data_IF_111304630811
#
_entry.id   IF_111304630811
#
_cell.length_a   1.000
_cell.length_b   1.000
_cell.length_c   1.000
_cell.angle_alpha   90.00
_cell.angle_beta   90.00
_cell.angle_gamma   90.00
#
_symmetry.space_group_name_H-M   'P 1'
#
loop_
_entity.id
_entity.type
_entity.pdbx_description
1 polymer ?
#
# COMPACT_ATOMS: atom_id res chain seq x y z
N UNK A 1 19.38 -18.46 -23.58
CA UNK A 1 19.57 -19.31 -22.29
C UNK A 1 18.58 -19.00 -21.52
N UNK A 2 18.26 -20.51 -20.57
CA UNK A 2 16.83 -20.15 -19.50
C UNK A 2 17.12 -19.69 -18.38
N UNK A 3 16.25 -19.13 -17.82
CA UNK A 3 16.40 -18.52 -16.70
C UNK A 3 16.87 -18.87 -15.31
N UNK A 4 17.75 -18.75 -14.45
CA UNK A 4 19.01 -19.30 -13.84
C UNK A 4 17.89 -20.01 -12.62
N UNK A 5 16.57 -19.64 -11.87
CA UNK A 5 15.63 -19.68 -11.37
C UNK A 5 14.06 -20.56 -11.64
N UNK A 6 14.65 -21.25 -12.97
CA UNK A 6 13.23 -21.85 -13.84
C UNK A 6 12.86 -22.86 -13.17
N UNK A 7 13.55 -23.60 -12.08
CA UNK A 7 13.27 -24.67 -11.48
C UNK A 7 12.29 -24.54 -10.15
N UNK A 8 13.36 -23.31 -9.31
CA UNK A 8 12.23 -22.74 -8.01
C UNK A 8 11.30 -22.28 -8.27
N UNK A 9 11.04 -21.29 -9.72
CA UNK A 9 9.46 -20.72 -9.83
C UNK A 9 8.31 -21.90 -10.22
N UNK A 10 9.06 -22.78 -10.75
CA UNK A 10 8.31 -24.45 -10.98
C UNK A 10 7.65 -24.93 -10.18
N UNK A 11 8.34 -25.20 -9.39
CA UNK A 11 8.20 -25.76 -7.89
C UNK A 11 7.50 -24.74 -6.40
N UNK A 12 7.36 -23.23 -6.89
CA UNK A 12 6.18 -22.31 -6.19
C UNK A 12 4.93 -23.11 -5.96
N UNK A 13 4.42 -22.92 -4.89
CA UNK A 13 2.87 -23.49 -4.78
C UNK A 13 1.97 -22.73 -5.58
N UNK A 14 1.11 -24.23 -6.38
CA UNK A 14 0.37 -24.11 -7.29
C UNK A 14 -1.30 -24.18 -6.68
N UNK A 15 -1.50 -22.95 -6.15
CA UNK A 15 -3.13 -22.53 -5.75
C UNK A 15 -3.30 -21.55 -5.93
N UNK A 16 -4.21 -20.83 -5.14
CA UNK A 16 -4.44 -19.39 -4.51
C UNK A 16 -3.69 -18.85 -3.52
N UNK A 17 -3.11 -18.38 -2.99
CA UNK A 17 -2.42 -18.22 -2.26
C UNK A 17 -3.32 -17.98 -0.95
N UNK A 18 -2.21 -18.85 0.17
CA UNK A 18 -3.12 -19.61 1.34
C UNK A 18 -3.59 -18.18 2.50
N UNK A 19 -2.92 -16.58 2.18
CA UNK A 19 -3.59 -15.51 2.52
C UNK A 19 -4.69 -14.96 2.19
N UNK A 20 -5.27 -15.34 0.86
CA UNK A 20 -6.39 -15.16 0.41
C UNK A 20 -7.69 -14.61 1.33
N UNK A 21 -7.87 -15.77 2.04
CA UNK A 21 -9.19 -15.71 2.60
C UNK A 21 -9.08 -14.85 4.19
N UNK A 22 -7.69 -14.93 4.45
CA UNK A 22 -7.61 -13.70 5.47
C UNK A 22 -8.00 -12.52 4.79
N UNK A 23 -7.40 -12.19 4.15
CA UNK A 23 -7.27 -10.66 3.27
C UNK A 23 -8.93 -10.38 3.26
N UNK A 24 -9.29 -11.34 2.46
CA UNK A 24 -11.05 -11.43 2.38
C UNK A 24 -11.51 -10.98 4.15
N UNK A 25 -11.24 -11.94 4.96
CA UNK A 25 -11.97 -11.66 6.36
C UNK A 25 -11.76 -10.08 6.81
N UNK A 26 -10.55 -9.74 6.28
CA UNK A 26 -9.46 -8.07 6.83
C UNK A 26 -10.58 -7.29 6.05
N UNK A 27 -10.65 -7.21 5.33
CA UNK A 27 -11.52 -5.81 4.01
C UNK A 27 -13.15 -6.12 3.97
N UNK A 28 -13.61 -7.18 4.43
CA UNK A 28 -15.23 -7.56 4.67
C UNK A 28 -15.71 -6.26 4.93
N UNK A 29 -15.83 -5.31 5.91
CA UNK A 29 -15.51 -3.98 6.21
C UNK A 29 -15.90 -2.97 4.85
N UNK A 30 -14.76 -3.14 4.10
CA UNK A 30 -14.40 -2.29 3.34
C UNK A 30 -15.68 -2.37 2.20
N UNK A 31 -16.61 -1.62 1.65
CA UNK A 31 -17.52 -1.34 0.73
C UNK A 31 -16.89 -1.37 -0.76
N UNK A 32 -16.45 -0.71 -0.98
CA UNK A 32 -15.48 0.04 -2.09
C UNK A 32 -14.03 -0.25 -2.26
N UNK A 33 -13.60 -1.36 -3.07
CA UNK A 33 -12.44 -1.28 -3.33
C UNK A 33 -11.75 -0.57 -4.88
N UNK A 34 -11.11 0.69 -4.52
CA UNK A 34 -10.88 0.88 -6.12
C UNK A 34 -9.31 0.95 -6.31
N UNK A 35 -8.63 0.33 -6.82
CA UNK A 35 -7.05 0.27 -7.74
C UNK A 35 -7.27 1.13 -8.54
N UNK A 36 -5.98 1.97 -8.53
CA UNK A 36 -5.53 2.97 -9.26
C UNK A 36 -4.61 2.62 -9.54
N UNK A 37 -3.99 2.16 -11.31
CA UNK A 37 -2.96 1.77 -11.52
C UNK A 37 -2.32 2.46 -12.72
N UNK A 38 -1.27 2.60 -13.38
CA UNK A 38 -0.68 3.23 -14.38
C UNK A 38 1.00 2.35 -14.89
N UNK A 39 0.66 2.22 -16.43
CA UNK A 39 2.08 1.71 -17.06
C UNK A 39 3.09 2.12 -17.10
N UNK A 40 3.26 3.61 -16.58
CA UNK A 40 4.20 4.12 -16.73
C UNK A 40 4.68 5.13 -15.45
N UNK A 41 5.67 5.42 -15.03
CA UNK A 41 6.06 6.16 -13.61
C UNK A 41 5.32 8.05 -14.23
N UNK A 42 5.66 8.63 -13.51
CA UNK A 42 4.79 10.25 -13.65
C UNK A 42 4.12 10.50 -14.24
N UNK A 43 3.42 9.87 -14.72
CA UNK A 43 1.73 9.92 -15.37
C UNK A 43 0.72 10.44 -14.20
N UNK A 44 1.21 10.89 -12.83
CA UNK A 44 0.40 11.45 -11.76
C UNK A 44 -0.79 10.79 -11.59
N UNK A 45 -0.66 9.35 -11.11
CA UNK A 45 -1.09 8.16 -10.25
C UNK A 45 -1.16 8.80 -9.04
N UNK A 46 -0.50 9.39 -8.13
CA UNK A 46 -0.37 9.52 -6.64
C UNK A 46 -0.91 10.79 -6.98
N UNK A 47 -0.79 11.53 -7.40
CA UNK A 47 -1.87 12.90 -7.27
C UNK A 47 -3.27 12.61 -7.80
N UNK A 48 -3.54 11.86 -8.38
CA UNK A 48 -4.77 11.49 -8.85
C UNK A 48 -5.51 10.34 -7.99
N UNK A 49 -4.99 9.89 -7.11
CA UNK A 49 -5.25 9.00 -5.86
C UNK A 49 -5.41 9.86 -4.36
N UNK A 50 -4.59 10.33 -5.04
CA UNK A 50 -4.72 11.31 -3.06
C UNK A 50 -6.17 12.35 -3.39
N UNK A 51 -6.17 13.22 -4.85
CA UNK A 51 -7.05 14.11 -4.99
C UNK A 51 -8.48 13.19 -5.17
N UNK A 52 -8.61 12.03 -5.52
CA UNK A 52 -10.14 11.36 -5.25
C UNK A 52 -10.31 11.17 -4.00
N UNK A 53 -9.14 10.67 -2.90
CA UNK A 53 -9.32 10.74 -1.89
C UNK A 53 -9.99 11.66 -0.94
N UNK A 54 -9.34 12.71 -1.19
CA UNK A 54 -9.90 13.77 -0.66
C UNK A 54 -11.50 14.19 -1.27
N UNK A 55 -12.04 13.96 -2.30
CA UNK A 55 -12.74 14.71 -3.22
C UNK A 55 -14.24 13.48 -2.18
N UNK A 56 -13.70 11.77 -2.05
CA UNK A 56 -14.91 10.92 -1.31
C UNK A 56 -15.02 11.78 -0.22
N UNK A 57 -13.35 12.09 0.90
CA UNK A 57 -13.61 12.26 2.33
C UNK A 57 -14.39 13.49 2.11
N UNK A 58 -14.69 14.53 1.14
CA UNK A 58 -15.94 15.86 1.19
C UNK A 58 -17.45 15.35 2.49
N UNK A 59 -17.66 13.81 1.79
CA UNK A 59 -18.67 13.87 2.55
C UNK A 59 -18.29 12.84 4.05
N UNK A 60 -19.21 13.72 4.65
CA UNK A 60 -18.97 13.30 6.42
C UNK A 60 -19.38 11.65 6.47
N UNK A 61 -20.41 11.35 5.37
CA UNK A 61 -21.23 10.21 5.82
C UNK A 61 -20.23 8.65 5.22
N UNK A 62 -18.62 9.44 4.48
CA UNK A 62 -18.21 8.31 3.55
C UNK A 62 -16.65 8.28 4.93
N UNK A 63 -16.51 6.70 5.31
CA UNK A 63 -14.77 6.64 5.59
C UNK A 63 -14.29 5.93 4.47
N UNK A 64 -13.00 6.81 4.33
CA UNK A 64 -12.32 6.74 3.35
C UNK A 64 -10.42 6.42 3.80
N UNK A 65 -10.01 5.07 3.19
CA UNK A 65 -9.11 4.81 2.99
C UNK A 65 -8.14 4.71 1.93
N UNK A 66 -7.01 5.61 1.58
CA UNK A 66 -6.04 5.78 0.67
C UNK A 66 -4.82 4.54 1.02
N UNK A 67 -4.58 3.67 0.34
CA UNK A 67 -3.19 2.88 0.58
C UNK A 67 -2.26 3.05 -0.77
N UNK A 68 -1.07 3.46 -0.27
CA UNK A 68 0.05 3.59 -1.41
C UNK A 68 0.98 2.78 -0.77
N UNK A 69 0.66 1.76 -1.85
CA UNK A 69 2.09 0.90 -2.20
C UNK A 69 3.18 1.20 -3.47
N UNK A 70 3.63 1.91 -3.74
CA UNK A 70 4.58 2.32 -4.61
C UNK A 70 5.92 2.74 -4.20
N UNK A 71 6.74 1.69 -4.03
CA UNK A 71 8.17 1.55 -3.54
C UNK A 71 9.06 2.61 -4.44
N UNK A 72 8.95 2.41 -5.22
CA UNK A 72 9.66 3.72 -6.48
C UNK A 72 9.65 4.89 -5.58
N UNK A 73 8.65 5.43 -5.52
CA UNK A 73 8.42 6.87 -4.86
C UNK A 73 7.45 7.61 -4.52
N UNK A 74 7.29 6.74 -3.24
CA UNK A 74 6.40 6.88 -2.52
C UNK A 74 5.73 8.31 -2.20
N UNK A 75 4.73 8.80 -2.60
CA UNK A 75 4.70 10.73 -3.24
C UNK A 75 3.47 11.19 -2.52
N UNK A 76 2.75 10.01 -1.61
CA UNK A 76 1.57 10.26 -0.90
C UNK A 76 1.62 10.69 0.18
N UNK A 77 2.59 10.30 1.47
CA UNK A 77 2.71 11.20 2.52
C UNK A 77 3.40 12.53 2.50
N UNK A 78 3.43 12.89 1.30
CA UNK A 78 4.10 14.36 0.73
C UNK A 78 3.04 15.20 0.59
N UNK A 79 1.95 14.53 -0.60
CA UNK A 79 0.71 15.23 -1.57
C UNK A 79 -0.14 15.40 -0.26
N UNK A 80 -0.31 14.34 1.02
CA UNK A 80 -1.26 14.79 2.10
C UNK A 80 -1.15 15.48 2.97
N UNK A 81 0.61 16.09 3.01
CA UNK A 81 0.64 16.88 4.06
C UNK A 81 1.14 16.01 5.48
N UNK A 82 1.60 14.96 5.55
CA UNK A 82 1.73 14.14 6.42
C UNK A 82 3.46 13.66 6.19
N UNK A 83 4.42 14.40 5.70
CA UNK A 83 6.19 14.00 5.80
C UNK A 83 6.05 14.21 7.63
N UNK A 84 7.10 13.32 7.92
CA UNK A 84 7.28 12.75 9.30
C UNK A 84 6.64 12.31 10.05
N UNK A 85 5.52 11.77 9.54
CA UNK A 85 4.45 11.08 10.18
C UNK A 85 5.05 9.62 10.39
N UNK A 86 4.53 8.65 11.19
CA UNK A 86 5.13 7.11 11.47
C UNK A 86 3.92 6.46 11.84
N UNK A 87 3.52 5.20 11.28
CA UNK A 87 2.62 4.28 11.40
C UNK A 87 2.97 3.73 12.60
N UNK A 88 1.56 4.40 13.38
CA UNK A 88 1.34 3.69 14.67
C UNK A 88 1.02 2.04 15.08
N UNK A 89 1.84 2.10 16.01
CA UNK A 89 1.39 0.39 16.47
C UNK A 89 0.80 -0.05 17.14
N UNK A 90 -0.05 -0.55 16.92
CA UNK A 90 -1.33 -1.07 18.31
C UNK A 90 -1.64 -2.57 18.63
N UNK A 91 -2.28 -3.04 19.53
CA UNK A 91 -2.20 -4.66 20.02
C UNK A 91 -3.20 -5.34 18.12
N UNK A 92 -3.65 -4.10 17.81
CA UNK A 92 -4.93 -4.95 16.58
C UNK A 92 -3.74 -4.71 14.77
N UNK A 93 -2.23 -4.40 15.00
CA UNK A 93 -2.09 -4.05 14.24
C UNK A 93 -1.36 -2.79 13.75
N UNK A 94 -1.00 -1.86 12.48
CA UNK A 94 -0.43 -1.08 12.33
C UNK A 94 -2.08 -0.41 12.15
N UNK A 95 -2.16 1.12 12.37
CA UNK A 95 -3.08 2.11 12.45
C UNK A 95 -2.79 3.07 11.38
N UNK A 96 -3.25 3.50 10.70
CA UNK A 96 -3.54 4.54 9.66
C UNK A 96 -3.07 5.76 10.00
N UNK A 97 -2.32 6.61 9.09
CA UNK A 97 -2.26 8.20 9.47
C UNK A 97 -3.38 8.94 8.93
N UNK A 98 -3.79 9.77 9.68
CA UNK A 98 -5.26 10.75 9.65
C UNK A 98 -5.04 12.18 9.08
N UNK A 99 -4.97 12.16 7.66
CA UNK A 99 -5.58 13.70 7.15
C UNK A 99 -6.12 14.22 7.67
N UNK A 100 -8.02 13.40 8.05
CA UNK A 100 -9.36 14.14 8.43
C UNK A 100 -10.15 13.21 9.28
N UNK A 101 -10.33 13.25 9.95
CA UNK A 101 -11.77 12.39 11.45
C UNK A 101 -11.40 10.80 9.98
N UNK A 102 -12.32 11.42 9.13
CA UNK A 102 -12.72 10.22 8.03
C UNK A 102 -11.98 9.55 7.14
N UNK A 103 -10.57 10.46 7.17
CA UNK A 103 -9.34 9.86 5.88
C UNK A 103 -8.12 9.45 6.65
N UNK A 104 -8.36 8.18 6.38
CA UNK A 104 -6.73 7.52 6.81
C UNK A 104 -5.78 7.34 5.83
N UNK A 105 -4.40 7.15 5.60
CA UNK A 105 -3.88 7.24 4.69
C UNK A 105 -2.74 5.98 5.75
N UNK A 106 -2.20 5.43 4.65
CA UNK A 106 -1.68 4.10 4.91
C UNK A 106 -0.48 4.15 3.42
N UNK A 107 1.26 4.45 3.67
CA UNK A 107 2.17 4.39 2.89
C UNK A 107 3.01 3.91 3.28
N UNK A 108 3.80 2.90 2.22
CA UNK A 108 5.28 2.65 2.69
C UNK A 108 6.25 3.73 2.75
N UNK A 109 5.88 4.80 2.49
CA UNK A 109 7.40 5.98 2.53
C UNK A 109 7.39 6.29 4.28
N UNK A 110 6.01 5.95 5.09
CA UNK A 110 6.03 6.35 6.83
C UNK A 110 6.70 5.32 7.40
N UNK A 111 7.13 4.09 6.59
CA UNK A 111 8.13 3.04 7.31
C UNK A 111 9.63 3.10 6.82
N UNK A 112 10.02 4.08 6.12
CA UNK A 112 11.52 4.78 5.50
C UNK A 112 11.75 5.71 6.72
N UNK A 113 13.17 5.40 7.28
CA UNK A 113 13.76 6.44 8.36
C UNK A 113 13.94 7.88 7.67
N UNK A 114 14.36 7.70 6.10
CA UNK A 114 14.80 8.34 5.30
C UNK A 114 13.69 8.57 3.89
N UNK A 115 12.93 9.44 3.68
CA UNK A 115 12.25 9.58 2.12
C UNK A 115 13.36 8.82 1.26
N UNK A 116 14.86 9.12 0.98
CA UNK A 116 15.72 8.74 0.31
C UNK A 116 16.22 7.60 0.20
N UNK A 117 15.88 6.39 1.79
CA UNK A 117 16.22 5.27 1.81
C UNK A 117 15.89 4.41 0.49
N UNK A 118 17.02 3.68 0.15
CA UNK A 118 16.72 2.55 -0.99
C UNK A 118 16.15 1.50 0.30
N UNK A 119 14.60 1.25 -0.39
CA UNK A 119 13.99 0.13 0.26
C UNK A 119 14.52 -1.19 -0.52
N UNK A 120 15.29 -2.08 0.68
CA UNK A 120 15.96 -3.56 0.27
C UNK A 120 14.47 -4.49 -0.19
N UNK A 121 14.31 -4.43 -0.93
CA UNK A 121 13.38 -5.96 -1.48
C UNK A 121 13.38 -7.02 -2.18
N UNK A 122 13.50 -7.87 -0.46
CA UNK A 122 13.62 -9.59 -0.15
C UNK A 122 12.44 -9.60 -0.68
N UNK A 123 12.83 -10.53 -1.99
CA UNK A 123 12.17 -11.74 -2.39
C UNK A 123 11.51 -12.46 -1.36
N UNK A 124 10.28 -13.02 -1.92
CA UNK A 124 9.70 -14.61 -0.89
C UNK A 124 11.03 -15.05 -0.50
N UNK A 125 11.05 -15.57 0.72
CA UNK A 125 12.17 -16.10 1.42
C UNK A 125 12.06 -17.95 1.26
N UNK A 126 13.07 -17.59 -0.16
CA UNK A 126 12.58 -19.20 -0.60
C UNK A 126 13.57 -19.93 -0.30
N UNK A 127 14.52 -19.82 0.91
CA UNK A 127 15.48 -20.58 1.61
C UNK A 127 14.87 -20.31 3.01
N UNK A 128 14.65 -21.46 4.10
CA UNK A 128 14.70 -21.00 5.44
C UNK A 128 16.50 -21.68 5.91
#
# INVERSE_FOLDING_TARGET
>A
AGCPNQQICASAPKGPDPDVEFIRAKLSNVKHKILVLSGKGGVGKSTFSSQLSLSLARSDASEVGLLDIDICGPSVPKMMGLEGEEVHQSNNGWSPVYVQDNLGVMSIGFMLPNPDDAVVWRGPRKNA
#
